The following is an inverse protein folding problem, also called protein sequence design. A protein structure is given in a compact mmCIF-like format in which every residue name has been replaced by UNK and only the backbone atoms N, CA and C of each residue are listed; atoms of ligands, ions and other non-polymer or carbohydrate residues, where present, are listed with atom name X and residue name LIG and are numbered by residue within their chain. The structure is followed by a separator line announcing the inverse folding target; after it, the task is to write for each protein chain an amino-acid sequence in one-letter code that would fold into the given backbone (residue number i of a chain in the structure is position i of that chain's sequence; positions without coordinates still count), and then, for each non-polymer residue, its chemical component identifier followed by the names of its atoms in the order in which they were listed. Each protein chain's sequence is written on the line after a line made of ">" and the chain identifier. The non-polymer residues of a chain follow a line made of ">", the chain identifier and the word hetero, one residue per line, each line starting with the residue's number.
data_IF_295612888383
#
_entry.id   IF_295612888383
#
_cell.length_a   1.000
_cell.length_b   1.000
_cell.length_c   1.000
_cell.angle_alpha   90.00
_cell.angle_beta   90.00
_cell.angle_gamma   90.00
#
_symmetry.space_group_name_H-M   'P 1'
#
loop_
_entity.id
_entity.type
_entity.pdbx_description
1 polymer ?
#
# COMPACT_ATOMS: atom_id res chain seq x y z
N UNK A 1 -46.84 3.54 -23.04
CA UNK A 1 -45.61 3.06 -23.01
C UNK A 1 -45.29 2.18 -23.61
N UNK A 2 -44.89 2.08 -25.16
CA UNK A 2 -44.53 1.41 -25.82
C UNK A 2 -43.42 0.28 -25.50
N UNK A 3 -43.67 -0.68 -25.49
CA UNK A 3 -42.73 -2.23 -25.23
C UNK A 3 -41.41 -1.38 -26.12
N UNK A 4 -40.83 -1.14 -26.58
CA UNK A 4 -39.66 -0.57 -26.90
C UNK A 4 -39.09 0.36 -25.89
N UNK A 5 -40.08 1.40 -25.36
CA UNK A 5 -39.02 2.02 -24.00
C UNK A 5 -38.84 1.69 -23.13
N UNK A 6 -39.73 0.66 -22.58
CA UNK A 6 -39.65 -0.04 -21.56
C UNK A 6 -38.50 -0.98 -21.83
N UNK A 7 -38.04 -1.88 -22.85
CA UNK A 7 -36.85 -2.43 -22.93
C UNK A 7 -35.76 -1.71 -22.53
N UNK A 8 -35.62 -0.27 -23.43
CA UNK A 8 -34.59 0.56 -23.00
C UNK A 8 -34.27 1.33 -22.15
N UNK A 9 -35.36 1.60 -20.97
CA UNK A 9 -35.23 2.03 -20.16
C UNK A 9 -34.84 0.91 -18.93
N UNK A 10 -35.10 -0.59 -19.10
CA UNK A 10 -34.67 -1.61 -18.57
C UNK A 10 -32.95 -1.95 -18.72
N UNK A 11 -32.63 -1.50 -19.95
CA UNK A 11 -31.47 -1.68 -19.97
C UNK A 11 -30.65 -0.81 -19.69
N UNK A 12 -30.91 0.55 -19.97
CA UNK A 12 -30.40 1.40 -18.92
C UNK A 12 -30.43 1.69 -17.55
N UNK A 13 -31.31 0.95 -16.87
CA UNK A 13 -31.41 0.85 -15.59
C UNK A 13 -29.74 -0.16 -15.11
N UNK A 14 -30.50 -1.27 -15.39
CA UNK A 14 -29.44 -3.06 -15.61
C UNK A 14 -27.75 -2.10 -15.74
N UNK A 15 -27.58 -1.22 -16.51
CA UNK A 15 -26.38 -0.82 -17.20
C UNK A 15 -25.85 0.59 -15.83
N UNK A 16 -26.60 1.52 -15.45
CA UNK A 16 -26.51 2.04 -14.88
C UNK A 16 -25.74 1.06 -13.22
N UNK A 17 -26.60 0.17 -12.54
CA UNK A 17 -26.54 -0.48 -11.70
C UNK A 17 -25.43 -1.51 -11.61
N UNK A 18 -24.70 -1.95 -12.78
CA UNK A 18 -23.51 -2.11 -13.44
C UNK A 18 -22.10 -1.72 -12.78
N UNK A 19 -22.57 0.02 -12.75
CA UNK A 19 -21.36 0.89 -13.44
C UNK A 19 -21.55 1.11 -11.55
N UNK A 20 -22.78 1.61 -11.25
CA UNK A 20 -22.77 1.72 -9.84
C UNK A 20 -21.98 0.73 -8.68
N UNK A 21 -21.95 -0.39 -9.45
CA UNK A 21 -21.20 -1.62 -8.31
C UNK A 21 -19.83 -1.69 -8.33
N UNK A 22 -19.68 -1.46 -10.07
CA UNK A 22 -17.94 -1.06 -9.52
C UNK A 22 -17.89 0.17 -9.49
N UNK A 23 -18.13 1.54 -9.07
CA UNK A 23 -17.84 2.68 -9.24
C UNK A 23 -16.67 2.95 -8.03
N UNK A 24 -16.59 1.75 -7.15
CA UNK A 24 -15.47 2.09 -5.53
C UNK A 24 -14.23 1.52 -6.21
N UNK A 25 -14.64 0.15 -6.72
CA UNK A 25 -13.12 0.02 -7.83
C UNK A 25 -12.34 0.95 -8.71
N UNK A 26 -13.16 1.25 -9.54
CA UNK A 26 -12.53 2.62 -10.58
C UNK A 26 -12.05 3.46 -9.49
N UNK A 27 -12.88 4.34 -8.77
CA UNK A 27 -12.09 5.36 -7.96
C UNK A 27 -10.95 4.64 -6.93
N UNK A 28 -10.70 3.36 -6.53
CA UNK A 28 -9.68 3.34 -6.10
C UNK A 28 -8.44 3.07 -6.95
N UNK A 29 -8.45 2.35 -8.58
CA UNK A 29 -7.64 2.24 -9.72
C UNK A 29 -7.14 3.50 -9.62
N UNK A 30 -8.22 5.11 -9.46
CA UNK A 30 -7.61 6.31 -9.60
C UNK A 30 -7.35 7.22 -8.94
N UNK A 31 -6.97 6.72 -7.72
CA UNK A 31 -6.75 7.04 -6.26
C UNK A 31 -5.24 7.44 -6.54
N UNK A 32 -4.99 8.89 -6.15
CA UNK A 32 -3.55 9.31 -5.99
C UNK A 32 -2.62 9.03 -4.68
N UNK A 33 -3.69 8.72 -3.09
CA UNK A 33 -3.22 8.28 -2.27
C UNK A 33 -4.65 7.66 -1.35
N UNK A 34 -4.18 6.95 -0.51
CA UNK A 34 -5.24 6.35 0.19
C UNK A 34 -4.66 6.09 1.26
N UNK A 35 -5.41 6.59 2.75
CA UNK A 35 -5.00 6.04 3.84
C UNK A 35 -6.17 5.09 4.27
N UNK A 36 -5.72 4.12 5.32
CA UNK A 36 -6.35 3.35 5.41
C UNK A 36 -5.74 1.84 6.62
N UNK A 37 -6.69 1.10 6.86
CA UNK A 37 -6.47 0.11 8.51
C UNK A 37 -6.84 -1.00 7.59
N UNK A 38 -6.48 -1.93 8.14
CA UNK A 38 -7.07 -3.60 8.28
C UNK A 38 -8.60 -3.85 7.87
N UNK A 39 -9.25 -2.42 8.62
CA UNK A 39 -10.81 -2.63 8.90
C UNK A 39 -10.86 -2.38 7.26
N UNK A 40 -10.53 -1.24 7.05
CA UNK A 40 -11.11 -0.89 5.41
C UNK A 40 -10.83 -2.00 4.69
N UNK A 41 -11.34 -3.42 4.91
CA UNK A 41 -10.84 -4.38 3.54
C UNK A 41 -10.62 -4.25 2.43
N UNK A 42 -11.25 -3.69 1.89
CA UNK A 42 -11.51 -3.48 0.26
C UNK A 42 -9.80 -2.52 -0.31
N UNK A 43 -9.41 -1.57 0.57
CA UNK A 43 -7.88 -0.94 0.70
C UNK A 43 -7.45 -1.32 0.72
N UNK A 44 -7.48 -2.32 2.08
CA UNK A 44 -6.21 -3.23 2.41
C UNK A 44 -5.93 -4.49 1.55
N UNK A 45 -7.15 -4.93 0.85
CA UNK A 45 -6.69 -6.13 0.21
C UNK A 45 -6.25 -5.48 -1.28
N UNK A 46 -6.47 -4.18 -1.82
CA UNK A 46 -5.96 -3.36 -2.63
C UNK A 46 -4.92 -2.59 -2.96
N UNK A 47 -4.66 -2.46 -1.97
CA UNK A 47 -3.15 -1.04 -1.76
C UNK A 47 -2.26 -2.11 -1.21
N UNK A 48 -2.49 -3.29 -0.26
CA UNK A 48 -1.37 -3.39 0.44
C UNK A 48 -0.23 -4.74 -0.01
N UNK A 49 0.94 -4.92 -0.34
CA UNK A 49 1.26 -5.81 -0.69
C UNK A 49 2.11 -6.82 0.60
N UNK A 50 2.40 -7.98 0.18
CA UNK A 50 2.34 -9.42 0.67
C UNK A 50 3.20 -8.73 2.09
N UNK A 51 4.11 -8.38 1.43
CA UNK A 51 5.50 -8.28 2.61
C UNK A 51 5.30 -7.15 4.02
N UNK A 52 3.83 -6.40 3.48
CA UNK A 52 3.38 -5.59 4.65
C UNK A 52 2.29 -5.98 5.20
N UNK A 53 1.49 -6.97 4.58
CA UNK A 53 0.61 -7.70 5.32
C UNK A 53 0.68 -8.96 6.61
N UNK A 54 1.91 -9.46 5.67
CA UNK A 54 2.79 -10.41 6.80
C UNK A 54 3.33 -9.60 8.06
N UNK A 55 3.50 -8.25 7.59
CA UNK A 55 4.92 -7.44 8.76
C UNK A 55 4.20 -7.77 10.16
N UNK A 56 5.53 -8.09 11.06
CA UNK A 56 4.93 -8.42 12.74
C UNK A 56 4.41 -6.86 12.92
N UNK A 57 3.19 -7.16 13.63
CA UNK A 57 2.65 -5.93 14.33
C UNK A 57 3.55 -5.55 15.31
N UNK A 58 4.48 -4.61 15.39
CA UNK A 58 5.02 -3.62 16.22
C UNK A 58 4.90 -2.82 16.89
N UNK A 59 3.38 -2.14 16.90
CA UNK A 59 2.60 -1.20 17.97
C UNK A 59 1.05 -1.77 17.60
N UNK A 60 0.24 -1.28 19.02
CA UNK A 60 -1.29 -1.70 18.78
C UNK A 60 -1.89 -0.84 18.03
N UNK A 61 -0.36 0.53 17.62
CA UNK A 61 -1.39 1.71 16.94
C UNK A 61 -0.70 1.80 15.43
N UNK A 62 -1.39 1.42 14.40
CA UNK A 62 -0.92 1.21 13.23
C UNK A 62 -1.88 1.73 11.82
N UNK A 63 -1.30 2.51 11.24
CA UNK A 63 -2.01 2.14 9.89
C UNK A 63 -0.96 2.11 8.60
N UNK A 64 -2.00 2.27 7.34
CA UNK A 64 -1.63 1.84 6.56
C UNK A 64 -1.76 3.19 5.47
N UNK A 65 -0.56 3.45 4.32
CA UNK A 65 -0.94 4.67 3.75
C UNK A 65 -0.27 3.59 2.05
N UNK A 66 -1.11 4.02 0.97
CA UNK A 66 -0.64 3.94 -0.46
C UNK A 66 -0.57 5.63 -1.10
N UNK A 67 0.18 5.53 -1.62
CA UNK A 67 0.90 7.04 -2.92
C UNK A 67 1.06 6.83 -4.08
N UNK A 68 0.42 7.35 -5.14
CA UNK A 68 1.06 7.27 -6.32
C UNK A 68 1.91 8.65 -6.81
N UNK A 69 3.16 8.36 -6.34
CA UNK A 69 4.56 8.93 -6.80
C UNK A 69 4.45 9.41 -7.74
N UNK A 70 4.79 10.62 -8.42
CA UNK A 70 5.78 11.18 -9.70
C UNK A 70 7.20 11.38 -9.76
N UNK A 71 7.74 10.23 -10.18
CA UNK A 71 9.24 10.37 -9.50
C UNK A 71 9.82 8.83 -9.89
N UNK A 72 10.82 8.56 -9.52
CA UNK A 72 11.82 7.19 -9.85
C UNK A 72 11.19 5.78 -9.15
N UNK A 73 10.19 6.23 -8.05
CA UNK A 73 9.49 5.07 -7.83
C UNK A 73 7.82 4.94 -8.55
N UNK A 74 6.74 4.82 -8.25
CA UNK A 74 5.84 4.78 -9.38
C UNK A 74 4.92 4.64 -8.03
N UNK A 75 4.95 3.40 -7.03
CA UNK A 75 3.97 2.70 -6.15
C UNK A 75 4.84 3.06 -4.91
N UNK A 76 4.03 3.73 -3.69
CA UNK A 76 4.85 3.47 -2.59
C UNK A 76 3.42 3.24 -1.47
N UNK A 77 3.97 2.05 -0.96
CA UNK A 77 2.97 1.37 -0.22
C UNK A 77 3.85 1.40 1.43
N UNK A 78 2.84 2.04 2.24
CA UNK A 78 3.85 1.93 3.70
C UNK A 78 2.87 1.27 4.95
N UNK A 79 3.23 0.61 5.69
CA UNK A 79 2.62 0.92 7.23
C UNK A 79 3.47 1.51 8.05
N UNK A 80 2.66 2.29 8.94
CA UNK A 80 3.38 3.12 9.43
C UNK A 80 2.97 2.89 11.80
N UNK A 81 4.09 2.62 12.32
CA UNK A 81 3.19 1.99 14.11
C UNK A 81 3.87 3.19 14.46
N UNK A 82 3.01 3.72 15.33
CA UNK A 82 3.24 4.55 16.35
C UNK A 82 3.86 4.00 17.85
N UNK A 83 4.27 5.08 18.47
CA UNK A 83 4.58 4.99 19.88
C UNK A 83 5.65 3.55 20.46
N UNK A 84 6.60 3.66 19.24
CA UNK A 84 7.90 2.73 18.76
C UNK A 84 8.70 3.18 18.22
N UNK A 85 9.99 2.37 18.42
CA UNK A 85 11.08 2.76 17.43
C UNK A 85 11.75 1.62 17.71
N UNK A 86 11.38 0.35 18.17
CA UNK A 86 11.74 -0.72 18.51
C UNK A 86 11.69 -1.31 16.73
N UNK A 87 12.49 -1.89 15.68
CA UNK A 87 12.73 -1.97 14.77
C UNK A 87 12.62 -3.94 14.86
N UNK A 88 13.44 -4.23 15.62
CA UNK A 88 13.89 -5.72 15.60
C UNK A 88 13.25 -6.81 15.00
N UNK A 89 12.06 -6.79 15.21
CA UNK A 89 11.31 -7.31 15.27
C UNK A 89 11.03 -7.51 13.42
N UNK A 90 10.99 -6.09 12.84
CA UNK A 90 10.91 -6.17 11.51
C UNK A 90 12.28 -6.44 10.88
N UNK A 91 13.35 -5.89 11.68
CA UNK A 91 14.48 -6.45 10.73
C UNK A 91 14.83 -7.80 10.74
N UNK A 92 14.75 -8.66 11.65
CA UNK A 92 14.58 -10.08 12.03
C UNK A 92 13.39 -10.75 10.84
N UNK A 93 12.15 -10.23 10.66
CA UNK A 93 11.16 -10.49 9.98
C UNK A 93 11.86 -10.70 7.53
N UNK A 94 12.61 -9.77 7.90
CA UNK A 94 12.67 -9.07 6.67
C UNK A 94 14.14 -9.97 6.50
N UNK A 95 14.61 -10.59 6.91
CA UNK A 95 15.44 -11.34 7.25
C UNK A 95 15.56 -12.62 6.53
N UNK A 96 14.45 -13.28 7.19
CA UNK A 96 13.29 -14.37 7.41
C UNK A 96 12.59 -14.43 5.89
N UNK A 97 11.95 -13.12 5.07
CA UNK A 97 11.78 -13.43 3.73
C UNK A 97 13.36 -13.08 2.74
N UNK A 98 14.66 -13.37 3.42
CA UNK A 98 16.09 -13.20 2.30
C UNK A 98 15.94 -11.86 1.53
N UNK A 99 15.76 -10.88 2.82
CA UNK A 99 15.91 -9.67 2.38
C UNK A 99 16.95 -9.30 3.09
N UNK A 100 18.07 -8.55 2.04
CA UNK A 100 19.36 -8.13 2.83
C UNK A 100 19.74 -6.26 3.05
N UNK A 101 19.93 -6.05 4.10
CA UNK A 101 20.47 -4.86 4.84
C UNK A 101 21.09 -4.28 3.89
N UNK A 102 21.02 -3.16 3.08
CA UNK A 102 21.97 -2.76 2.63
C UNK A 102 23.01 -1.81 3.22
N UNK A 103 24.64 -1.57 3.09
CA UNK A 103 25.37 -0.91 3.82
C UNK A 103 25.07 0.80 3.72
N UNK A 104 24.32 1.17 2.18
CA UNK A 104 23.93 2.81 2.00
C UNK A 104 22.47 2.40 1.99
N UNK A 105 21.66 3.82 2.03
CA UNK A 105 20.71 3.73 1.30
C UNK A 105 20.34 5.22 1.19
N UNK A 106 19.37 5.64 0.20
CA UNK A 106 19.21 6.85 -0.97
C UNK A 106 18.64 7.66 -0.03
N UNK A 107 18.09 7.16 1.33
CA UNK A 107 17.27 8.10 2.03
C UNK A 107 17.35 7.97 3.34
N UNK A 108 17.62 8.69 4.69
CA UNK A 108 17.58 8.57 5.90
C UNK A 108 16.82 7.64 6.71
N UNK A 109 17.07 6.30 6.33
CA UNK A 109 16.57 5.32 6.47
C UNK A 109 17.26 4.25 6.44
N UNK A 110 16.91 3.10 6.56
CA UNK A 110 17.75 1.80 6.37
C UNK A 110 16.72 1.05 4.91
N UNK A 111 17.75 0.75 3.87
CA UNK A 111 17.09 0.17 2.96
C UNK A 111 17.23 -1.53 3.04
N UNK A 112 16.62 -2.50 2.30
CA UNK A 112 16.60 -3.20 2.17
C UNK A 112 16.43 -3.83 1.11
N UNK A 113 17.01 -4.81 0.50
CA UNK A 113 16.76 -5.45 -1.16
C UNK A 113 17.02 -6.66 -1.08
N UNK A 114 16.22 -7.64 -1.81
CA UNK A 114 15.59 -8.57 -1.94
C UNK A 114 15.99 -9.24 -3.14
N UNK A 115 16.07 -10.49 -4.08
CA UNK A 115 16.22 -10.88 -5.37
C UNK A 115 15.66 -10.30 -6.11
N UNK A 116 14.65 -9.27 -5.96
CA UNK A 116 13.73 -8.60 -7.14
C UNK A 116 14.84 -6.67 -6.79
N UNK A 117 15.61 -6.56 -7.91
CA UNK A 117 16.37 -5.21 -7.85
C UNK A 117 15.45 -4.16 -8.17
N UNK A 118 13.87 -4.18 -8.35
CA UNK A 118 13.35 -2.99 -8.57
C UNK A 118 12.90 -2.77 -7.51
N UNK A 119 12.48 -4.05 -6.18
CA UNK A 119 11.58 -3.39 -4.98
C UNK A 119 12.93 -2.90 -3.89
N UNK A 120 12.37 -2.13 -3.38
CA UNK A 120 13.64 -1.64 -2.14
C UNK A 120 12.37 -1.37 -1.01
N UNK A 121 12.91 -1.89 0.27
CA UNK A 121 11.93 -1.63 1.54
C UNK A 121 12.77 -0.84 2.18
N UNK A 122 12.34 0.57 2.99
CA UNK A 122 12.70 1.24 3.68
C UNK A 122 11.92 1.28 5.13
N UNK A 123 13.09 0.76 6.15
CA UNK A 123 12.88 1.19 7.28
C UNK A 123 13.08 2.18 8.12
N UNK A 124 12.39 3.25 8.41
CA UNK A 124 12.62 4.76 8.50
C UNK A 124 12.13 4.90 10.21
N UNK A 125 12.81 5.97 10.92
CA UNK A 125 12.31 5.91 12.26
C UNK A 125 11.93 7.54 12.71
N UNK A 126 11.15 8.61 12.67
CA UNK A 126 10.74 9.83 12.63
C UNK A 126 10.15 9.89 14.44
N UNK A 127 11.67 10.12 15.17
CA UNK A 127 12.22 10.50 16.03
C UNK A 127 11.59 11.07 16.98
N UNK A 128 11.01 12.71 16.26
CA UNK A 128 9.91 13.57 16.53
C UNK A 128 8.40 12.71 17.05
N UNK A 129 8.03 11.61 16.57
CA UNK A 129 6.83 11.26 16.53
C UNK A 129 6.62 9.80 17.47
N UNK A 130 7.79 9.35 17.85
CA UNK A 130 7.72 8.08 18.25
C UNK A 130 7.35 6.71 17.33
N UNK A 131 7.79 7.31 16.02
CA UNK A 131 7.15 6.24 14.93
C UNK A 131 8.01 5.83 13.78
N UNK A 132 7.76 4.18 13.80
CA UNK A 132 8.36 3.37 12.98
C UNK A 132 7.46 3.48 11.11
N UNK A 133 8.13 3.64 10.13
CA UNK A 133 7.70 3.94 8.95
C UNK A 133 8.21 2.45 8.16
N UNK A 134 7.53 1.92 8.13
CA UNK A 134 8.01 0.60 7.17
C UNK A 134 7.59 1.16 5.28
N UNK A 135 7.89 1.01 3.91
CA UNK A 135 7.81 1.86 2.52
C UNK A 135 8.17 0.92 1.66
N UNK A 136 7.56 0.00 1.08
CA UNK A 136 7.57 -0.48 -0.04
C UNK A 136 7.55 0.14 -1.27
N UNK A 137 9.05 0.61 -2.14
CA UNK A 137 9.01 0.99 -3.64
C UNK A 137 9.43 0.41 -4.62
N UNK A 138 8.85 0.46 -5.52
CA UNK A 138 8.86 -0.42 -6.67
C UNK A 138 9.45 0.81 -7.78
N UNK A 139 11.13 0.71 -7.95
CA UNK A 139 11.89 1.55 -8.93
C UNK A 139 11.85 1.21 -10.35
N UNK A 140 11.63 1.59 -11.44
CA UNK A 140 11.82 1.40 -12.19
C UNK A 140 12.73 1.65 -13.31
N UNK A 141 14.31 2.11 -13.10
CA UNK A 141 15.19 2.85 -13.29
C UNK A 141 15.92 1.56 -13.01
N UNK A 142 16.38 1.17 -14.17
CA UNK A 142 17.75 -0.75 -14.15
C UNK A 142 18.97 0.30 -13.92
#
# INVERSE_FOLDING_TARGET
>A
MNNFLKITIFIIAVFAAVLAYFWPMIKMNFAGSAHYTEQDRREYEFYTPEILRDMPRISQRYDFNFANVTGPAMHVNAVRFYDTRDTRKIDSYLISKDYKKQETCDLEATCWKASDPQETIYVGTLTAEDTVLVQVAYSFYK
#
